data_IF_417244862253
#
_entry.id   IF_417244862253
#
_cell.length_a   1.000
_cell.length_b   1.000
_cell.length_c   1.000
_cell.angle_alpha   90.00
_cell.angle_beta   90.00
_cell.angle_gamma   90.00
#
_symmetry.space_group_name_H-M   'P 1'
#
loop_
_entity.id
_entity.type
_entity.pdbx_description
1 polymer ?
2 polymer ?
3 non-polymer ?
#
# COMPACT_ATOMS: atom_id res chain seq x y z
N UNK A 15 12.09 -30.05 -19.07
CA UNK A 15 10.88 -29.67 -18.30
C UNK A 15 10.65 -28.17 -18.34
N UNK A 16 11.74 -27.40 -18.23
CA UNK A 16 11.62 -25.94 -18.28
C UNK A 16 11.02 -25.48 -19.59
N UNK A 17 11.30 -26.18 -20.69
CA UNK A 17 10.72 -25.82 -21.97
C UNK A 17 9.20 -25.97 -21.95
N UNK A 18 8.70 -27.02 -21.30
CA UNK A 18 7.26 -27.25 -21.26
C UNK A 18 6.54 -26.10 -20.59
N UNK A 19 7.06 -25.64 -19.45
CA UNK A 19 6.42 -24.54 -18.73
C UNK A 19 6.59 -23.23 -19.48
N UNK A 20 7.68 -23.10 -20.25
CA UNK A 20 7.97 -21.81 -20.89
C UNK A 20 6.89 -21.43 -21.89
N UNK A 21 6.40 -22.39 -22.66
CA UNK A 21 5.40 -22.11 -23.68
C UNK A 21 3.97 -22.20 -23.16
N UNK A 22 3.79 -22.49 -21.88
CA UNK A 22 2.44 -22.64 -21.34
C UNK A 22 1.69 -21.31 -21.39
N UNK A 23 0.39 -21.40 -21.62
CA UNK A 23 -0.46 -20.22 -21.65
C UNK A 23 -1.00 -19.87 -20.27
N UNK A 24 -1.68 -20.81 -19.63
CA UNK A 24 -2.23 -20.53 -18.30
C UNK A 24 -1.18 -20.11 -17.28
N UNK A 25 0.02 -20.69 -17.35
CA UNK A 25 1.06 -20.35 -16.38
C UNK A 25 1.52 -18.91 -16.55
N UNK A 26 1.62 -18.44 -17.79
CA UNK A 26 2.13 -17.10 -18.02
C UNK A 26 1.20 -16.03 -17.43
N UNK A 27 -0.11 -16.29 -17.41
CA UNK A 27 -1.04 -15.33 -16.86
C UNK A 27 -1.11 -15.44 -15.34
N UNK A 28 -0.96 -16.65 -14.81
CA UNK A 28 -0.99 -16.83 -13.37
C UNK A 28 0.20 -16.14 -12.71
N UNK A 29 1.39 -16.24 -13.33
CA UNK A 29 2.57 -15.61 -12.75
C UNK A 29 2.43 -14.10 -12.74
N UNK A 30 1.92 -13.51 -13.82
CA UNK A 30 1.74 -12.06 -13.87
C UNK A 30 0.73 -11.60 -12.83
N UNK A 31 -0.38 -12.31 -12.70
CA UNK A 31 -1.42 -11.89 -11.76
C UNK A 31 -0.94 -12.00 -10.32
N UNK A 32 -0.18 -13.04 -10.01
CA UNK A 32 0.30 -13.21 -8.63
C UNK A 32 1.41 -12.22 -8.32
N UNK A 33 2.17 -11.80 -9.32
CA UNK A 33 3.21 -10.80 -9.10
C UNK A 33 2.61 -9.41 -8.94
N UNK A 34 1.49 -9.15 -9.63
CA UNK A 34 0.81 -7.87 -9.46
C UNK A 34 0.20 -7.76 -8.07
N UNK A 35 -0.45 -8.83 -7.61
CA UNK A 35 -1.01 -8.83 -6.26
C UNK A 35 0.10 -8.71 -5.23
N UNK A 36 1.22 -9.40 -5.46
CA UNK A 36 2.32 -9.35 -4.52
C UNK A 36 2.86 -7.93 -4.37
N UNK A 37 2.96 -7.21 -5.49
CA UNK A 37 3.46 -5.84 -5.44
C UNK A 37 2.55 -4.95 -4.62
N UNK A 38 1.23 -5.07 -4.83
CA UNK A 38 0.29 -4.18 -4.16
C UNK A 38 0.22 -4.48 -2.67
N UNK A 39 0.20 -5.77 -2.29
CA UNK A 39 -0.01 -6.13 -0.90
C UNK A 39 1.21 -5.78 -0.06
N UNK A 40 2.41 -6.02 -0.58
CA UNK A 40 3.62 -5.69 0.18
C UNK A 40 3.84 -4.18 0.24
N UNK A 41 3.57 -3.48 -0.87
CA UNK A 41 3.68 -2.02 -0.85
C UNK A 41 2.71 -1.41 0.15
N UNK A 42 1.48 -1.94 0.21
CA UNK A 42 0.49 -1.42 1.14
C UNK A 42 0.82 -1.78 2.58
N UNK A 43 1.47 -2.93 2.78
CA UNK A 43 1.84 -3.34 4.13
C UNK A 43 2.85 -2.36 4.73
N UNK A 44 3.94 -2.10 4.01
CA UNK A 44 4.96 -1.18 4.52
C UNK A 44 4.41 0.23 4.60
N UNK A 45 3.69 0.67 3.56
CA UNK A 45 3.25 2.06 3.49
C UNK A 45 2.30 2.38 4.63
N UNK A 46 1.34 1.51 4.91
CA UNK A 46 0.31 1.81 5.89
C UNK A 46 0.94 2.03 7.26
N UNK A 47 1.51 0.98 7.84
CA UNK A 47 2.12 1.07 9.16
C UNK A 47 1.27 1.87 10.12
N UNK A 48 1.90 2.53 11.06
CA UNK A 48 1.23 3.62 11.79
C UNK A 48 2.10 4.86 11.85
N UNK A 49 3.42 4.71 11.94
CA UNK A 49 4.34 5.83 12.04
C UNK A 49 5.21 5.98 10.79
N UNK A 50 4.84 5.34 9.69
CA UNK A 50 5.67 5.39 8.49
C UNK A 50 5.63 6.79 7.88
N UNK A 51 6.81 7.37 7.68
CA UNK A 51 6.91 8.71 7.10
C UNK A 51 7.89 8.72 5.94
N UNK A 52 8.84 7.78 5.95
CA UNK A 52 9.94 7.76 4.98
C UNK A 52 9.47 7.08 3.69
N UNK A 53 8.68 7.84 2.92
CA UNK A 53 8.21 7.33 1.63
C UNK A 53 9.31 7.39 0.58
N UNK A 54 10.13 8.46 0.61
CA UNK A 54 11.23 8.57 -0.34
C UNK A 54 12.27 7.48 -0.11
N UNK A 55 12.56 7.18 1.16
CA UNK A 55 13.53 6.12 1.47
C UNK A 55 13.03 4.78 0.97
N UNK A 56 11.74 4.49 1.17
CA UNK A 56 11.19 3.21 0.71
C UNK A 56 11.31 3.07 -0.80
N UNK A 57 11.00 4.15 -1.54
CA UNK A 57 11.10 4.08 -2.99
C UNK A 57 12.55 3.94 -3.45
N UNK A 58 13.48 4.54 -2.70
CA UNK A 58 14.89 4.39 -3.04
C UNK A 58 15.36 2.96 -2.86
N UNK A 59 14.86 2.28 -1.82
CA UNK A 59 15.26 0.89 -1.58
C UNK A 59 14.69 -0.02 -2.65
N UNK A 60 13.44 0.22 -3.06
CA UNK A 60 12.84 -0.60 -4.10
C UNK A 60 13.58 -0.45 -5.41
N UNK A 61 13.99 0.77 -5.76
CA UNK A 61 14.73 0.99 -6.99
C UNK A 61 16.09 0.30 -6.94
N UNK A 62 16.77 0.36 -5.79
CA UNK A 62 18.06 -0.29 -5.66
C UNK A 62 17.91 -1.80 -5.80
N UNK A 63 16.83 -2.36 -5.28
CA UNK A 63 16.60 -3.80 -5.41
C UNK A 63 16.34 -4.16 -6.87
N UNK A 64 15.63 -3.30 -7.59
CA UNK A 64 15.37 -3.57 -9.00
C UNK A 64 16.68 -3.59 -9.80
N UNK A 65 17.58 -2.64 -9.53
CA UNK A 65 18.83 -2.58 -10.27
C UNK A 65 19.71 -3.77 -9.94
N UNK A 66 19.70 -4.21 -8.68
CA UNK A 66 20.51 -5.35 -8.29
C UNK A 66 19.94 -6.63 -8.91
N UNK A 67 18.62 -6.75 -8.97
CA UNK A 67 18.00 -7.97 -9.49
C UNK A 67 18.28 -8.14 -10.97
N UNK A 68 18.02 -7.11 -11.77
CA UNK A 68 18.28 -7.22 -13.20
C UNK A 68 19.77 -7.32 -13.47
N UNK A 69 20.60 -6.65 -12.66
CA UNK A 69 22.03 -6.82 -12.80
C UNK A 69 22.47 -8.25 -12.54
N UNK A 70 21.75 -8.95 -11.65
CA UNK A 70 22.06 -10.34 -11.39
C UNK A 70 21.63 -11.23 -12.56
N UNK A 71 20.42 -11.00 -13.10
CA UNK A 71 19.93 -11.83 -14.18
C UNK A 71 20.80 -11.69 -15.43
N UNK A 72 21.11 -10.45 -15.82
CA UNK A 72 21.94 -10.24 -16.99
C UNK A 72 23.29 -10.92 -16.84
N UNK A 73 23.85 -10.93 -15.63
CA UNK A 73 25.11 -11.63 -15.41
C UNK A 73 24.96 -13.12 -15.68
N UNK A 74 23.84 -13.70 -15.27
CA UNK A 74 23.57 -15.11 -15.50
C UNK A 74 23.00 -15.39 -16.89
N UNK A 75 22.79 -14.35 -17.70
CA UNK A 75 22.28 -14.51 -19.06
C UNK A 75 20.85 -15.03 -19.08
N UNK A 76 19.98 -14.37 -18.32
CA UNK A 76 18.54 -14.60 -18.41
C UNK A 76 17.81 -13.40 -19.00
N UNK A 77 18.36 -12.19 -18.90
CA UNK A 77 17.76 -11.00 -19.47
C UNK A 77 18.86 -10.18 -20.11
N UNK A 78 18.56 -9.59 -21.27
CA UNK A 78 19.51 -8.78 -22.01
C UNK A 78 18.98 -7.35 -22.11
N UNK A 79 19.85 -6.39 -21.78
CA UNK A 79 19.52 -4.98 -21.97
C UNK A 79 20.82 -4.26 -22.35
N UNK A 80 20.72 -2.95 -22.57
CA UNK A 80 21.84 -2.20 -23.10
C UNK A 80 22.90 -1.98 -22.02
N UNK A 81 23.96 -1.28 -22.41
CA UNK A 81 25.02 -0.89 -21.49
C UNK A 81 24.94 0.61 -21.26
N UNK A 82 25.03 1.03 -20.00
CA UNK A 82 24.84 2.43 -19.67
C UNK A 82 25.84 3.31 -20.43
N UNK A 83 25.34 4.42 -20.97
CA UNK A 83 26.15 5.40 -21.66
C UNK A 83 25.77 6.78 -21.16
N UNK A 84 26.78 7.61 -20.89
CA UNK A 84 26.51 8.93 -20.33
C UNK A 84 25.69 9.78 -21.29
N UNK A 85 26.02 9.73 -22.58
CA UNK A 85 25.26 10.49 -23.56
C UNK A 85 23.81 10.01 -23.65
N UNK A 86 23.55 8.77 -23.23
CA UNK A 86 22.21 8.21 -23.28
C UNK A 86 21.41 8.47 -22.01
N UNK A 87 22.03 9.02 -20.97
CA UNK A 87 21.33 9.36 -19.75
C UNK A 87 20.96 10.84 -19.67
N UNK A 88 21.68 11.70 -20.39
CA UNK A 88 21.32 13.11 -20.44
C UNK A 88 20.03 13.35 -21.21
N UNK A 89 19.67 12.45 -22.12
CA UNK A 89 18.44 12.56 -22.89
C UNK A 89 17.28 11.83 -22.23
N UNK A 90 17.52 11.15 -21.11
CA UNK A 90 16.49 10.40 -20.41
C UNK A 90 16.20 10.97 -19.03
N UNK A 91 16.95 11.98 -18.58
CA UNK A 91 16.70 12.55 -17.27
C UNK A 91 15.29 13.11 -17.12
N UNK A 92 14.72 13.83 -18.09
CA UNK A 92 13.36 14.35 -17.90
C UNK A 92 12.36 13.26 -17.54
N UNK A 93 12.50 12.07 -18.14
CA UNK A 93 11.57 10.98 -17.83
C UNK A 93 11.88 10.38 -16.48
N UNK A 94 13.14 10.49 -16.01
CA UNK A 94 13.45 10.04 -14.66
C UNK A 94 12.73 10.90 -13.64
N UNK A 95 12.68 12.22 -13.85
CA UNK A 95 11.95 13.09 -12.94
C UNK A 95 10.46 12.77 -12.95
N UNK A 96 9.89 12.55 -14.13
CA UNK A 96 8.47 12.24 -14.21
C UNK A 96 8.16 10.92 -13.53
N UNK A 97 9.13 10.00 -13.51
CA UNK A 97 8.93 8.74 -12.79
C UNK A 97 8.95 8.96 -11.29
N UNK A 98 9.81 9.87 -10.82
CA UNK A 98 9.89 10.15 -9.38
C UNK A 98 8.58 10.74 -8.90
N UNK A 99 8.03 11.69 -9.64
CA UNK A 99 6.78 12.34 -9.25
C UNK A 99 5.62 11.35 -9.28
N UNK A 100 5.67 10.40 -10.22
CA UNK A 100 4.57 9.45 -10.35
C UNK A 100 4.56 8.45 -9.21
N UNK A 101 5.73 7.90 -8.87
CA UNK A 101 5.78 6.86 -7.83
C UNK A 101 5.50 7.47 -6.47
N UNK A 102 6.09 8.63 -6.18
CA UNK A 102 5.92 9.24 -4.87
C UNK A 102 4.45 9.53 -4.58
N UNK A 103 3.76 10.19 -5.52
CA UNK A 103 2.35 10.49 -5.31
C UNK A 103 1.51 9.22 -5.30
N UNK A 104 2.05 8.14 -5.88
CA UNK A 104 1.35 6.86 -5.82
C UNK A 104 1.50 6.22 -4.43
N UNK A 105 2.61 6.49 -3.76
CA UNK A 105 2.81 5.96 -2.41
C UNK A 105 1.96 6.74 -1.40
N UNK A 106 1.88 8.06 -1.56
CA UNK A 106 1.05 8.86 -0.67
C UNK A 106 -0.41 8.51 -0.84
N UNK A 107 -0.87 8.36 -2.08
CA UNK A 107 -2.27 8.04 -2.32
C UNK A 107 -2.62 6.66 -1.77
N UNK A 108 -1.75 5.68 -1.96
CA UNK A 108 -1.99 4.36 -1.40
C UNK A 108 -1.89 4.36 0.11
N UNK A 109 -1.09 5.26 0.68
CA UNK A 109 -0.91 5.31 2.12
C UNK A 109 -2.18 5.76 2.83
N UNK A 110 -2.90 6.72 2.25
CA UNK A 110 -4.09 7.28 2.88
C UNK A 110 -5.38 6.59 2.42
N UNK A 111 -5.40 6.05 1.21
CA UNK A 111 -6.57 5.39 0.67
C UNK A 111 -6.40 3.88 0.72
N UNK A 112 -7.52 3.17 0.76
CA UNK A 112 -7.52 1.73 0.76
C UNK A 112 -7.14 1.20 -0.63
N UNK A 113 -6.81 -0.09 -0.69
CA UNK A 113 -6.43 -0.69 -1.97
C UNK A 113 -7.60 -0.66 -2.96
N UNK A 114 -8.81 -1.09 -2.60
CA UNK A 114 -9.91 -1.00 -3.57
C UNK A 114 -10.16 0.41 -4.07
N UNK A 115 -10.29 1.38 -3.15
CA UNK A 115 -10.58 2.75 -3.56
C UNK A 115 -9.47 3.30 -4.43
N UNK A 116 -8.22 2.95 -4.12
CA UNK A 116 -7.09 3.42 -4.91
C UNK A 116 -7.14 2.84 -6.33
N UNK A 117 -7.50 1.56 -6.45
CA UNK A 117 -7.47 0.91 -7.76
C UNK A 117 -8.47 1.54 -8.72
N UNK A 118 -9.70 1.74 -8.26
CA UNK A 118 -10.73 2.32 -9.12
C UNK A 118 -10.42 3.80 -9.40
N UNK A 119 -9.89 4.50 -8.40
CA UNK A 119 -9.49 5.89 -8.63
C UNK A 119 -8.38 5.97 -9.68
N UNK A 120 -7.57 4.94 -9.80
CA UNK A 120 -6.51 4.92 -10.81
C UNK A 120 -7.06 4.84 -12.23
N UNK A 121 -8.31 4.41 -12.40
CA UNK A 121 -8.90 4.38 -13.74
C UNK A 121 -9.13 5.77 -14.30
N UNK A 122 -9.13 6.80 -13.45
CA UNK A 122 -9.24 8.17 -13.95
C UNK A 122 -8.01 8.56 -14.77
N UNK A 123 -6.92 7.80 -14.67
CA UNK A 123 -5.73 8.11 -15.44
C UNK A 123 -5.99 7.97 -16.94
N UNK A 124 -6.72 6.92 -17.34
CA UNK A 124 -6.87 6.66 -18.77
C UNK A 124 -7.81 7.67 -19.41
N UNK A 125 -8.59 8.39 -18.61
CA UNK A 125 -9.38 9.50 -19.15
C UNK A 125 -8.46 10.62 -19.59
N UNK A 126 -7.41 10.87 -18.80
CA UNK A 126 -6.46 11.92 -19.16
C UNK A 126 -5.52 11.46 -20.26
N UNK A 127 -5.18 10.18 -20.29
CA UNK A 127 -4.30 9.66 -21.34
C UNK A 127 -5.02 9.68 -22.68
N UNK A 128 -6.24 9.15 -22.71
CA UNK A 128 -6.98 9.05 -23.98
C UNK A 128 -7.29 10.43 -24.53
N UNK A 129 -7.75 11.34 -23.67
CA UNK A 129 -8.02 12.71 -24.13
C UNK A 129 -6.73 13.50 -24.29
N UNK A 130 -5.64 13.03 -23.68
CA UNK A 130 -4.36 13.65 -23.94
C UNK A 130 -3.87 13.40 -25.35
N UNK A 131 -4.19 12.23 -25.90
CA UNK A 131 -3.70 11.86 -27.22
C UNK A 131 -4.43 12.62 -28.32
N UNK A 132 -5.72 12.92 -28.10
CA UNK A 132 -6.50 13.56 -29.16
C UNK A 132 -6.02 14.98 -29.41
N UNK A 133 -5.59 15.68 -28.35
CA UNK A 133 -5.14 17.07 -28.53
C UNK A 133 -3.82 17.12 -29.29
N UNK A 134 -2.89 16.23 -28.94
CA UNK A 134 -1.52 16.28 -29.46
C UNK A 134 -1.19 15.16 -30.42
N UNK A 135 -1.45 13.90 -30.04
CA UNK A 135 -1.04 12.74 -30.81
C UNK A 135 -2.02 12.41 -31.93
N UNK A 136 -3.11 13.16 -32.07
CA UNK A 136 -4.01 12.96 -33.18
C UNK A 136 -4.88 11.72 -33.11
N UNK A 137 -5.13 11.21 -31.91
CA UNK A 137 -6.00 10.06 -31.76
C UNK A 137 -7.47 10.44 -31.77
N UNK A 138 -8.31 9.44 -31.47
CA UNK A 138 -9.75 9.63 -31.40
C UNK A 138 -10.32 8.73 -30.32
N UNK A 139 -11.53 9.07 -29.87
CA UNK A 139 -12.24 8.32 -28.85
C UNK A 139 -13.55 7.84 -29.44
N UNK A 140 -13.75 6.53 -29.47
CA UNK A 140 -14.96 5.94 -30.01
C UNK A 140 -16.09 6.03 -28.98
N UNK A 141 -17.30 5.69 -29.43
CA UNK A 141 -18.46 5.79 -28.55
C UNK A 141 -18.37 4.79 -27.39
N UNK A 142 -17.80 3.61 -27.65
CA UNK A 142 -17.61 2.65 -26.56
C UNK A 142 -16.64 3.18 -25.52
N UNK A 143 -15.55 3.81 -25.96
CA UNK A 143 -14.60 4.38 -25.02
C UNK A 143 -15.23 5.48 -24.19
N UNK A 144 -16.03 6.35 -24.82
CA UNK A 144 -16.70 7.41 -24.08
C UNK A 144 -17.70 6.84 -23.08
N UNK A 145 -18.38 5.76 -23.46
CA UNK A 145 -19.31 5.12 -22.53
C UNK A 145 -18.58 4.58 -21.32
N UNK A 146 -17.33 4.14 -21.50
CA UNK A 146 -16.53 3.69 -20.37
C UNK A 146 -16.16 4.85 -19.46
N UNK A 147 -15.67 5.94 -20.04
CA UNK A 147 -15.22 7.07 -19.22
C UNK A 147 -16.32 7.56 -18.29
N UNK A 148 -17.57 7.48 -18.73
CA UNK A 148 -18.69 7.86 -17.87
C UNK A 148 -18.83 6.89 -16.71
N UNK A 149 -18.59 5.60 -16.95
CA UNK A 149 -18.76 4.61 -15.89
C UNK A 149 -17.64 4.69 -14.86
N UNK A 150 -16.45 5.16 -15.26
CA UNK A 150 -15.36 5.28 -14.30
C UNK A 150 -15.46 6.57 -13.51
N UNK A 151 -16.13 7.59 -14.06
CA UNK A 151 -16.48 8.76 -13.26
C UNK A 151 -17.56 8.41 -12.26
N UNK A 152 -18.53 7.57 -12.67
CA UNK A 152 -19.57 7.13 -11.76
C UNK A 152 -18.98 6.30 -10.63
N UNK A 153 -18.03 5.41 -10.95
CA UNK A 153 -17.41 4.60 -9.91
C UNK A 153 -16.61 5.47 -8.95
N UNK A 154 -15.96 6.51 -9.46
CA UNK A 154 -15.22 7.42 -8.60
C UNK A 154 -16.16 8.12 -7.63
N UNK A 155 -17.32 8.57 -8.12
CA UNK A 155 -18.27 9.26 -7.26
C UNK A 155 -18.80 8.34 -6.18
N UNK A 156 -19.15 7.10 -6.55
CA UNK A 156 -19.70 6.16 -5.59
C UNK A 156 -18.67 5.86 -4.51
N UNK A 157 -17.42 5.65 -4.90
CA UNK A 157 -16.39 5.31 -3.93
C UNK A 157 -16.15 6.45 -2.96
N UNK A 158 -16.19 7.69 -3.44
CA UNK A 158 -16.03 8.84 -2.55
C UNK A 158 -17.11 8.82 -1.47
N UNK A 159 -18.35 8.51 -1.85
CA UNK A 159 -19.42 8.37 -0.86
C UNK A 159 -19.21 7.15 0.02
N UNK A 160 -18.54 6.12 -0.50
CA UNK A 160 -18.27 4.94 0.31
C UNK A 160 -17.33 5.22 1.46
N UNK A 161 -16.25 5.96 1.20
CA UNK A 161 -15.33 6.33 2.28
C UNK A 161 -15.96 7.33 3.23
N UNK A 162 -16.70 8.30 2.69
CA UNK A 162 -17.28 9.36 3.52
C UNK A 162 -18.37 8.87 4.45
N UNK A 163 -18.85 7.64 4.28
CA UNK A 163 -19.88 7.08 5.15
C UNK A 163 -19.32 6.50 6.44
N UNK A 164 -18.04 6.76 6.75
CA UNK A 164 -17.43 6.23 7.95
C UNK A 164 -16.53 7.26 8.65
N UNK A 165 -16.78 8.55 8.45
CA UNK A 165 -15.99 9.61 9.07
C UNK A 165 -16.95 10.47 9.89
N UNK A 166 -16.65 10.63 11.17
CA UNK A 166 -17.53 11.35 12.09
C UNK A 166 -16.73 12.21 13.05
N UNK A 167 -15.72 12.91 12.55
CA UNK A 167 -14.92 13.80 13.39
C UNK A 167 -14.13 14.75 12.50
N UNK A 168 -13.59 15.79 13.13
CA UNK A 168 -12.75 16.74 12.38
C UNK A 168 -11.59 16.01 11.71
N UNK A 169 -10.85 15.22 12.48
CA UNK A 169 -9.92 14.27 11.89
C UNK A 169 -10.72 13.12 11.28
N UNK A 170 -10.01 12.22 10.60
CA UNK A 170 -10.59 11.12 9.84
C UNK A 170 -11.32 11.61 8.59
N UNK A 171 -11.45 12.92 8.40
CA UNK A 171 -11.93 13.51 7.18
C UNK A 171 -10.86 14.32 6.47
N UNK A 172 -10.02 15.05 7.21
CA UNK A 172 -8.83 15.64 6.62
C UNK A 172 -7.89 14.58 6.08
N UNK A 173 -7.91 13.38 6.66
CA UNK A 173 -7.15 12.27 6.10
C UNK A 173 -7.71 11.87 4.74
N UNK A 174 -9.03 11.85 4.60
CA UNK A 174 -9.63 11.54 3.31
C UNK A 174 -9.25 12.57 2.26
N UNK A 175 -9.34 13.86 2.62
CA UNK A 175 -9.03 14.92 1.66
C UNK A 175 -7.57 14.86 1.23
N UNK A 176 -6.67 14.52 2.15
CA UNK A 176 -5.28 14.34 1.78
C UNK A 176 -5.13 13.16 0.82
N UNK A 177 -5.92 12.11 1.02
CA UNK A 177 -5.87 10.98 0.11
C UNK A 177 -6.34 11.34 -1.28
N UNK A 178 -7.37 12.19 -1.37
CA UNK A 178 -7.89 12.58 -2.68
C UNK A 178 -6.96 13.57 -3.37
N UNK A 179 -6.28 14.41 -2.60
CA UNK A 179 -5.32 15.35 -3.20
C UNK A 179 -4.14 14.59 -3.80
N UNK A 180 -3.60 13.61 -3.08
CA UNK A 180 -2.47 12.85 -3.61
C UNK A 180 -2.90 11.91 -4.72
N UNK A 181 -4.18 11.52 -4.73
CA UNK A 181 -4.68 10.68 -5.81
C UNK A 181 -4.85 11.49 -7.09
N UNK A 182 -5.43 12.68 -6.98
CA UNK A 182 -5.64 13.51 -8.17
C UNK A 182 -4.30 13.94 -8.77
N UNK A 183 -3.34 14.30 -7.93
CA UNK A 183 -2.02 14.67 -8.44
C UNK A 183 -1.36 13.47 -9.12
N UNK A 184 -1.53 12.27 -8.55
CA UNK A 184 -0.95 11.09 -9.16
C UNK A 184 -1.60 10.77 -10.51
N UNK A 185 -2.87 11.16 -10.68
CA UNK A 185 -3.54 10.96 -11.96
C UNK A 185 -2.94 11.85 -13.03
N UNK A 186 -2.62 13.10 -12.67
CA UNK A 186 -2.03 14.01 -13.65
C UNK A 186 -0.55 13.72 -13.85
N UNK A 187 0.08 13.06 -12.88
CA UNK A 187 1.50 12.73 -13.02
C UNK A 187 1.70 11.43 -13.80
N UNK A 188 0.74 10.50 -13.69
CA UNK A 188 0.83 9.27 -14.47
C UNK A 188 0.46 9.51 -15.93
N UNK A 189 -0.50 10.40 -16.18
CA UNK A 189 -0.82 10.76 -17.55
C UNK A 189 0.36 11.46 -18.22
N UNK A 190 1.02 12.36 -17.48
CA UNK A 190 2.17 13.06 -18.04
C UNK A 190 3.32 12.11 -18.33
N UNK A 191 3.57 11.15 -17.42
CA UNK A 191 4.67 10.22 -17.62
C UNK A 191 4.43 9.36 -18.86
N UNK A 192 3.20 8.90 -19.05
CA UNK A 192 2.91 8.01 -20.18
C UNK A 192 3.04 8.77 -21.50
N UNK A 193 2.47 9.98 -21.56
CA UNK A 193 2.46 10.71 -22.82
C UNK A 193 3.88 11.18 -23.19
N UNK A 194 4.59 11.78 -22.25
CA UNK A 194 5.92 12.30 -22.53
C UNK A 194 6.87 11.14 -22.86
N UNK A 195 6.82 10.06 -22.09
CA UNK A 195 7.68 8.92 -22.36
C UNK A 195 7.42 8.35 -23.75
N UNK A 196 6.16 8.35 -24.18
CA UNK A 196 5.84 7.90 -25.53
C UNK A 196 6.47 8.82 -26.56
N UNK A 197 6.46 10.13 -26.32
CA UNK A 197 7.05 11.07 -27.25
C UNK A 197 8.54 10.84 -27.40
N UNK A 198 9.23 10.52 -26.31
CA UNK A 198 10.68 10.40 -26.31
C UNK A 198 11.18 9.02 -26.70
N UNK A 199 10.35 7.98 -26.58
CA UNK A 199 10.79 6.63 -26.93
C UNK A 199 11.14 6.55 -28.42
N UNK A 200 10.52 7.40 -29.24
CA UNK A 200 10.87 7.44 -30.65
C UNK A 200 12.32 7.92 -30.82
N UNK A 201 12.76 8.82 -29.95
CA UNK A 201 14.13 9.35 -30.03
C UNK A 201 15.15 8.34 -29.51
N UNK A 202 14.84 7.65 -28.41
CA UNK A 202 15.84 6.81 -27.73
C UNK A 202 15.91 5.40 -28.26
N UNK A 203 14.76 4.79 -28.58
CA UNK A 203 14.71 3.45 -29.15
C UNK A 203 15.07 2.36 -28.13
N UNK A 204 14.54 2.49 -26.91
CA UNK A 204 14.61 1.41 -25.94
C UNK A 204 13.47 0.43 -26.17
N UNK A 205 13.74 -0.86 -25.99
CA UNK A 205 12.84 -1.90 -26.49
C UNK A 205 12.14 -2.69 -25.39
N UNK A 206 12.87 -3.42 -24.55
CA UNK A 206 12.24 -4.38 -23.65
C UNK A 206 12.52 -4.11 -22.17
N UNK A 207 13.79 -4.01 -21.78
CA UNK A 207 14.16 -3.82 -20.38
C UNK A 207 15.07 -2.62 -20.14
N UNK A 208 15.81 -2.16 -21.16
CA UNK A 208 16.64 -0.99 -20.98
C UNK A 208 15.83 0.22 -20.51
N UNK A 209 14.55 0.27 -20.88
CA UNK A 209 13.69 1.34 -20.38
C UNK A 209 13.55 1.25 -18.86
N UNK A 210 13.41 0.03 -18.33
CA UNK A 210 13.35 -0.14 -16.88
C UNK A 210 14.71 0.08 -16.24
N UNK A 211 15.79 -0.26 -16.95
CA UNK A 211 17.13 -0.13 -16.38
C UNK A 211 17.47 1.33 -16.14
N UNK A 212 17.21 2.19 -17.12
CA UNK A 212 17.51 3.61 -16.95
C UNK A 212 16.53 4.24 -15.96
N UNK A 213 15.26 3.83 -16.00
CA UNK A 213 14.27 4.37 -15.07
C UNK A 213 14.72 4.16 -13.63
N UNK A 214 15.25 2.98 -13.33
CA UNK A 214 15.62 2.67 -11.95
C UNK A 214 17.06 3.07 -11.64
N UNK A 215 17.80 3.56 -12.63
CA UNK A 215 19.13 4.09 -12.37
C UNK A 215 19.07 5.54 -11.92
N UNK A 216 18.38 6.39 -12.69
CA UNK A 216 18.29 7.79 -12.34
C UNK A 216 17.34 8.02 -11.18
N UNK A 217 16.34 7.16 -11.03
CA UNK A 217 15.37 7.30 -9.95
C UNK A 217 16.05 7.16 -8.59
N UNK A 218 17.14 6.40 -8.51
CA UNK A 218 17.80 6.16 -7.24
C UNK A 218 18.43 7.45 -6.72
N UNK A 219 19.33 8.12 -7.46
CA UNK A 219 19.89 9.37 -6.93
C UNK A 219 18.84 10.42 -6.58
N UNK A 220 17.79 10.55 -7.40
CA UNK A 220 16.80 11.59 -7.16
C UNK A 220 16.05 11.31 -5.85
N UNK A 221 15.65 10.06 -5.64
CA UNK A 221 14.91 9.72 -4.44
C UNK A 221 15.77 9.86 -3.19
N UNK A 222 17.04 9.44 -3.27
CA UNK A 222 17.91 9.53 -2.10
C UNK A 222 18.08 10.97 -1.65
N UNK A 223 18.33 11.88 -2.60
CA UNK A 223 18.51 13.28 -2.26
C UNK A 223 17.21 13.87 -1.72
N UNK A 224 16.09 13.58 -2.38
CA UNK A 224 14.82 14.15 -1.96
C UNK A 224 14.45 13.67 -0.55
N UNK A 225 14.89 12.47 -0.18
CA UNK A 225 14.66 11.98 1.17
C UNK A 225 15.40 12.83 2.19
N UNK A 226 16.63 13.23 1.86
CA UNK A 226 17.44 14.02 2.78
C UNK A 226 16.79 15.37 3.07
N UNK A 227 16.22 16.01 2.05
CA UNK A 227 15.69 17.36 2.22
C UNK A 227 14.31 17.32 2.85
N UNK A 228 13.46 16.38 2.42
CA UNK A 228 12.05 16.38 2.79
C UNK A 228 11.74 15.50 3.99
N UNK A 229 12.19 14.25 4.00
CA UNK A 229 11.89 13.34 5.08
C UNK A 229 12.75 13.64 6.31
N UNK A 230 12.34 13.09 7.45
CA UNK A 230 12.99 13.33 8.72
C UNK A 230 13.94 12.17 9.00
N UNK A 231 15.24 12.42 8.86
CA UNK A 231 16.27 11.41 9.10
C UNK A 231 16.93 11.72 10.44
N UNK A 232 16.32 11.21 11.51
CA UNK A 232 16.83 11.40 12.86
C UNK A 232 16.80 10.07 13.60
N UNK A 233 17.50 10.04 14.74
CA UNK A 233 17.54 8.81 15.53
C UNK A 233 16.16 8.43 16.02
N UNK A 234 15.38 9.41 16.50
CA UNK A 234 14.05 9.11 17.02
C UNK A 234 13.13 8.61 15.91
N UNK A 235 13.05 9.36 14.80
CA UNK A 235 12.08 9.02 13.76
C UNK A 235 12.38 7.67 13.15
N UNK A 236 13.66 7.36 12.91
CA UNK A 236 14.01 6.08 12.31
C UNK A 236 13.58 4.94 13.22
N UNK A 237 13.69 5.14 14.54
CA UNK A 237 13.24 4.10 15.48
C UNK A 237 11.75 3.85 15.35
N UNK A 238 10.96 4.92 15.23
CA UNK A 238 9.52 4.76 15.07
C UNK A 238 9.18 3.97 13.81
N UNK A 239 9.82 4.30 12.70
CA UNK A 239 9.50 3.64 11.44
C UNK A 239 9.86 2.16 11.48
N UNK A 240 11.03 1.83 12.04
CA UNK A 240 11.55 0.47 12.03
C UNK A 240 11.86 0.04 13.45
N UNK A 241 10.84 -0.33 14.23
CA UNK A 241 11.11 -0.88 15.56
C UNK A 241 12.02 -2.09 15.49
N UNK A 242 12.90 -2.20 16.48
CA UNK A 242 13.91 -3.26 16.45
C UNK A 242 13.26 -4.63 16.26
N UNK A 243 12.15 -4.88 16.96
CA UNK A 243 11.50 -6.18 16.87
C UNK A 243 10.93 -6.45 15.49
N UNK A 244 10.32 -5.45 14.86
CA UNK A 244 9.66 -5.62 13.57
C UNK A 244 10.56 -5.23 12.40
N UNK A 245 11.87 -5.23 12.60
CA UNK A 245 12.79 -4.91 11.51
C UNK A 245 12.78 -6.00 10.45
N UNK A 246 12.82 -7.27 10.89
CA UNK A 246 12.95 -8.37 9.93
C UNK A 246 11.76 -8.41 8.99
N UNK A 247 10.56 -8.24 9.51
CA UNK A 247 9.37 -8.31 8.68
C UNK A 247 9.28 -7.12 7.72
N UNK A 248 9.58 -5.92 8.21
CA UNK A 248 9.51 -4.74 7.35
C UNK A 248 10.54 -4.81 6.23
N UNK A 249 11.76 -5.23 6.54
CA UNK A 249 12.80 -5.33 5.52
C UNK A 249 12.41 -6.36 4.47
N UNK A 250 11.88 -7.50 4.89
CA UNK A 250 11.49 -8.53 3.93
C UNK A 250 10.34 -8.04 3.05
N UNK A 251 9.47 -7.19 3.59
CA UNK A 251 8.40 -6.63 2.78
C UNK A 251 8.95 -5.68 1.73
N UNK A 252 9.94 -4.87 2.09
CA UNK A 252 10.55 -3.95 1.13
C UNK A 252 11.26 -4.71 0.03
N UNK A 253 11.98 -5.78 0.38
CA UNK A 253 12.71 -6.55 -0.63
C UNK A 253 11.74 -7.24 -1.57
N UNK A 254 10.67 -7.82 -1.03
CA UNK A 254 9.70 -8.49 -1.89
C UNK A 254 9.00 -7.49 -2.81
N UNK A 255 8.80 -6.25 -2.33
CA UNK A 255 8.20 -5.23 -3.16
C UNK A 255 9.11 -4.86 -4.33
N UNK A 256 10.41 -4.70 -4.06
CA UNK A 256 11.32 -4.34 -5.13
C UNK A 256 11.49 -5.45 -6.16
N UNK A 257 11.63 -6.69 -5.69
CA UNK A 257 11.78 -7.81 -6.61
C UNK A 257 10.48 -8.18 -7.29
N UNK A 258 9.35 -7.70 -6.77
CA UNK A 258 8.08 -7.95 -7.45
C UNK A 258 7.92 -7.07 -8.67
N UNK A 259 8.56 -5.89 -8.67
CA UNK A 259 8.52 -5.03 -9.85
C UNK A 259 9.26 -5.67 -11.02
N UNK A 260 10.37 -6.35 -10.73
CA UNK A 260 11.07 -7.10 -11.78
C UNK A 260 10.25 -8.31 -12.19
N UNK A 261 9.58 -8.95 -11.24
CA UNK A 261 8.80 -10.13 -11.57
C UNK A 261 7.65 -9.82 -12.50
N UNK A 262 6.98 -8.69 -12.28
CA UNK A 262 5.86 -8.31 -13.14
C UNK A 262 6.35 -7.94 -14.53
N UNK A 263 7.52 -7.28 -14.61
CA UNK A 263 8.04 -6.88 -15.92
C UNK A 263 8.45 -8.09 -16.75
N UNK A 264 9.10 -9.06 -16.11
CA UNK A 264 9.52 -10.26 -16.83
C UNK A 264 8.33 -11.13 -17.19
N UNK A 265 7.32 -11.17 -16.32
CA UNK A 265 6.15 -12.00 -16.59
C UNK A 265 5.20 -11.32 -17.56
N UNK A 266 5.31 -9.99 -17.71
CA UNK A 266 4.50 -9.29 -18.70
C UNK A 266 5.05 -9.50 -20.10
N UNK A 267 6.37 -9.36 -20.27
CA UNK A 267 6.98 -9.69 -21.55
C UNK A 267 6.81 -11.17 -21.87
N UNK A 268 6.74 -12.00 -20.83
CA UNK A 268 6.47 -13.42 -21.03
C UNK A 268 5.04 -13.63 -21.55
N UNK A 269 4.07 -12.93 -20.95
CA UNK A 269 2.68 -13.12 -21.34
C UNK A 269 2.45 -12.65 -22.78
N UNK A 270 3.04 -11.51 -23.15
CA UNK A 270 2.86 -10.99 -24.50
C UNK A 270 3.44 -11.96 -25.52
N UNK A 271 4.61 -12.53 -25.22
CA UNK A 271 5.30 -13.38 -26.18
C UNK A 271 4.47 -14.61 -26.52
N UNK A 272 3.67 -15.10 -25.58
CA UNK A 272 2.96 -16.37 -25.78
C UNK A 272 1.53 -16.14 -26.26
N UNK A 273 0.76 -15.30 -25.56
CA UNK A 273 -0.66 -15.13 -25.82
C UNK A 273 -0.97 -13.81 -26.52
N UNK A 274 0.01 -13.23 -27.21
CA UNK A 274 -0.24 -12.05 -28.02
C UNK A 274 -0.63 -10.85 -27.17
N UNK A 275 -0.76 -9.68 -27.81
CA UNK A 275 -1.12 -8.47 -27.08
C UNK A 275 -2.62 -8.37 -26.82
N UNK A 276 -3.44 -9.06 -27.62
CA UNK A 276 -4.89 -8.99 -27.42
C UNK A 276 -5.27 -9.54 -26.05
N UNK A 277 -4.67 -10.66 -25.64
CA UNK A 277 -5.00 -11.25 -24.36
C UNK A 277 -4.37 -10.49 -23.19
N UNK A 278 -3.27 -9.77 -23.43
CA UNK A 278 -2.59 -9.08 -22.34
C UNK A 278 -3.38 -7.86 -21.88
N UNK A 279 -4.02 -7.16 -22.82
CA UNK A 279 -4.85 -6.02 -22.44
C UNK A 279 -6.03 -6.47 -21.58
N UNK A 280 -6.66 -7.58 -21.95
CA UNK A 280 -7.79 -8.08 -21.17
C UNK A 280 -7.34 -8.68 -19.85
N UNK A 281 -6.12 -9.21 -19.80
CA UNK A 281 -5.61 -9.77 -18.55
C UNK A 281 -5.34 -8.65 -17.55
N UNK A 282 -4.85 -7.50 -18.03
CA UNK A 282 -4.61 -6.38 -17.14
C UNK A 282 -5.90 -5.82 -16.56
N UNK A 283 -6.96 -5.76 -17.38
CA UNK A 283 -8.23 -5.23 -16.91
C UNK A 283 -8.93 -6.21 -15.98
N UNK A 284 -8.90 -7.50 -16.31
CA UNK A 284 -9.55 -8.50 -15.48
C UNK A 284 -8.82 -8.66 -14.15
N UNK A 285 -7.51 -8.50 -14.15
CA UNK A 285 -6.72 -8.65 -12.92
C UNK A 285 -7.02 -7.59 -11.89
N UNK A 286 -7.71 -6.50 -12.27
CA UNK A 286 -8.00 -5.44 -11.31
C UNK A 286 -8.89 -5.95 -10.18
N UNK A 287 -9.86 -6.81 -10.50
CA UNK A 287 -10.74 -7.33 -9.46
C UNK A 287 -9.97 -8.13 -8.41
N UNK A 288 -9.10 -9.08 -8.76
CA UNK A 288 -8.29 -9.72 -7.72
C UNK A 288 -7.48 -8.74 -6.90
N UNK A 289 -6.98 -7.67 -7.51
CA UNK A 289 -6.21 -6.67 -6.78
C UNK A 289 -7.09 -5.95 -5.76
N UNK A 290 -8.34 -5.67 -6.13
CA UNK A 290 -9.24 -4.98 -5.22
C UNK A 290 -9.66 -5.89 -4.07
N UNK A 291 -10.00 -7.15 -4.36
CA UNK A 291 -10.39 -8.08 -3.31
C UNK A 291 -9.23 -8.35 -2.37
N UNK A 292 -7.99 -8.30 -2.86
CA UNK A 292 -6.84 -8.51 -2.00
C UNK A 292 -6.81 -7.47 -0.88
N UNK A 293 -7.32 -6.27 -1.13
CA UNK A 293 -7.39 -5.28 -0.08
C UNK A 293 -8.38 -5.65 1.01
N UNK A 294 -9.52 -6.23 0.63
CA UNK A 294 -10.51 -6.62 1.62
C UNK A 294 -10.00 -7.77 2.48
N UNK A 295 -9.36 -8.77 1.87
CA UNK A 295 -8.91 -9.95 2.61
C UNK A 295 -7.75 -9.60 3.53
N UNK A 296 -6.78 -8.84 3.02
CA UNK A 296 -5.54 -8.62 3.75
C UNK A 296 -5.60 -7.45 4.72
N UNK A 297 -6.45 -6.46 4.46
CA UNK A 297 -6.50 -5.24 5.25
C UNK A 297 -7.94 -4.90 5.59
N UNK A 298 -8.09 -4.06 6.61
CA UNK A 298 -9.41 -3.63 7.08
C UNK A 298 -9.93 -2.54 6.15
N UNK A 299 -10.93 -2.88 5.33
CA UNK A 299 -11.54 -1.95 4.41
C UNK A 299 -13.05 -1.97 4.60
N UNK A 300 -13.67 -0.80 4.42
CA UNK A 300 -15.11 -0.68 4.62
C UNK A 300 -15.86 -1.49 3.58
N UNK A 301 -16.87 -2.23 4.03
CA UNK A 301 -17.74 -3.01 3.17
C UNK A 301 -19.17 -2.55 3.41
N UNK A 302 -19.83 -2.10 2.36
CA UNK A 302 -21.19 -1.59 2.44
C UNK A 302 -21.74 -1.51 1.01
N UNK A 303 -22.92 -0.92 0.85
CA UNK A 303 -23.56 -0.89 -0.46
C UNK A 303 -22.74 -0.07 -1.45
N UNK A 304 -22.28 1.11 -1.04
CA UNK A 304 -21.53 1.97 -1.96
C UNK A 304 -20.19 1.35 -2.32
N UNK A 305 -19.46 0.84 -1.32
CA UNK A 305 -18.10 0.37 -1.58
C UNK A 305 -18.10 -0.91 -2.41
N UNK A 306 -19.01 -1.84 -2.11
CA UNK A 306 -19.03 -3.11 -2.83
C UNK A 306 -19.44 -2.88 -4.28
N UNK A 307 -20.51 -2.11 -4.50
CA UNK A 307 -20.95 -1.84 -5.87
C UNK A 307 -19.95 -0.97 -6.61
N UNK A 308 -19.12 -0.22 -5.90
CA UNK A 308 -18.10 0.59 -6.55
C UNK A 308 -17.02 -0.27 -7.20
N UNK A 309 -16.75 -1.43 -6.60
CA UNK A 309 -15.73 -2.32 -7.15
C UNK A 309 -16.22 -2.93 -8.45
N UNK A 310 -17.52 -3.22 -8.54
CA UNK A 310 -18.04 -3.92 -9.71
C UNK A 310 -18.39 -2.95 -10.83
N UNK A 311 -18.77 -1.72 -10.49
CA UNK A 311 -18.99 -0.72 -11.53
C UNK A 311 -17.66 -0.22 -12.08
N UNK A 312 -16.65 -0.08 -11.20
CA UNK A 312 -15.33 0.30 -11.68
C UNK A 312 -14.65 -0.84 -12.41
N UNK A 313 -15.01 -2.08 -12.08
CA UNK A 313 -14.51 -3.23 -12.83
C UNK A 313 -15.15 -3.31 -14.20
N UNK A 314 -16.47 -3.11 -14.28
CA UNK A 314 -17.14 -3.15 -15.56
C UNK A 314 -16.69 -2.05 -16.49
N UNK A 315 -16.42 -0.87 -15.94
CA UNK A 315 -15.97 0.25 -16.75
C UNK A 315 -14.61 -0.03 -17.36
N UNK A 316 -13.70 -0.62 -16.58
CA UNK A 316 -12.39 -0.96 -17.12
C UNK A 316 -12.47 -2.03 -18.18
N UNK A 317 -13.34 -3.03 -17.98
CA UNK A 317 -13.50 -4.08 -18.97
C UNK A 317 -14.05 -3.53 -20.28
N UNK A 318 -15.03 -2.62 -20.20
CA UNK A 318 -15.64 -2.08 -21.40
C UNK A 318 -14.62 -1.30 -22.21
N UNK A 319 -13.79 -0.48 -21.54
CA UNK A 319 -12.77 0.27 -22.26
C UNK A 319 -11.77 -0.67 -22.92
N UNK A 320 -11.39 -1.74 -22.24
CA UNK A 320 -10.44 -2.69 -22.83
C UNK A 320 -11.01 -3.30 -24.10
N UNK A 321 -12.30 -3.62 -24.10
CA UNK A 321 -12.94 -4.10 -25.32
C UNK A 321 -13.03 -3.00 -26.35
N UNK A 322 -13.12 -1.74 -25.89
CA UNK A 322 -13.21 -0.62 -26.82
C UNK A 322 -11.90 -0.43 -27.58
N UNK A 323 -10.77 -0.51 -26.89
CA UNK A 323 -9.48 -0.41 -27.56
C UNK A 323 -9.24 -1.63 -28.44
N UNK A 324 -9.74 -2.79 -28.02
CA UNK A 324 -9.62 -3.99 -28.85
C UNK A 324 -10.35 -3.81 -30.17
N UNK A 325 -11.52 -3.17 -30.13
CA UNK A 325 -12.27 -2.91 -31.36
C UNK A 325 -11.58 -1.86 -32.22
N UNK A 326 -11.07 -0.78 -31.59
CA UNK A 326 -10.49 0.31 -32.34
C UNK A 326 -9.24 -0.15 -33.11
N UNK A 327 -8.40 -0.95 -32.46
CA UNK A 327 -7.20 -1.46 -33.13
C UNK A 327 -7.54 -2.50 -34.20
N UNK A 328 -8.70 -3.16 -34.08
CA UNK A 328 -9.08 -4.14 -35.10
C UNK A 328 -9.26 -3.47 -36.46
N UNK A 329 -9.87 -2.29 -36.48
CA UNK A 329 -10.02 -1.53 -37.71
C UNK A 329 -9.23 -0.22 -37.64
N UNK B 1 6.28 13.27 13.59
CA UNK B 1 6.41 11.95 14.27
C UNK B 1 5.08 11.48 14.83
N UNK B 2 4.74 10.23 14.58
CA UNK B 2 3.49 9.63 15.06
C UNK B 2 3.85 8.63 16.14
N UNK B 3 3.39 8.89 17.36
CA UNK B 3 3.70 8.04 18.51
C UNK B 3 2.43 7.74 19.28
N UNK B 4 2.41 6.56 19.91
CA UNK B 4 1.32 6.16 20.79
C UNK B 4 1.74 6.36 22.23
N UNK B 5 0.92 7.07 22.99
CA UNK B 5 1.23 7.45 24.37
C UNK B 5 0.22 6.81 25.29
N UNK B 6 0.72 6.11 26.32
CA UNK B 6 -0.13 5.49 27.33
C UNK B 6 -0.12 6.33 28.60
N UNK B 7 -1.18 6.19 29.38
CA UNK B 7 -1.31 6.94 30.63
C UNK B 7 -2.29 6.20 31.54
N UNK B 8 -2.20 6.50 32.83
CA UNK B 8 -3.06 5.90 33.82
C UNK B 8 -2.42 4.79 34.63
N UNK B 9 -1.17 4.42 34.34
CA UNK B 9 -0.51 3.41 35.12
C UNK B 9 -0.18 3.87 36.52
N UNK B 10 0.03 2.91 37.41
CA UNK B 10 0.33 3.23 38.79
C UNK B 10 0.22 2.00 39.65
N UNK B 11 0.23 2.24 40.97
CA UNK B 11 0.17 1.19 41.98
C UNK B 11 -1.23 1.15 42.57
N UNK B 12 -1.82 -0.05 42.59
CA UNK B 12 -3.18 -0.23 43.07
C UNK B 12 -3.23 -1.48 43.93
N UNK B 13 -4.02 -1.41 45.00
CA UNK B 13 -4.21 -2.56 45.88
C UNK B 13 -4.92 -3.67 45.12
N UNK B 14 -4.62 -4.91 45.50
CA UNK B 14 -5.22 -6.06 44.85
C UNK B 14 -6.74 -6.02 44.98
N UNK B 15 -7.43 -6.40 43.91
CA UNK B 15 -8.88 -6.37 43.89
C UNK B 15 -9.49 -5.04 43.54
N UNK B 16 -8.67 -4.04 43.22
CA UNK B 16 -9.15 -2.72 42.86
C UNK B 16 -9.50 -2.61 41.39
N UNK B 17 -9.56 -1.37 40.92
CA UNK B 17 -9.86 -1.07 39.53
C UNK B 17 -8.91 -0.01 39.02
N UNK B 18 -8.71 0.00 37.70
CA UNK B 18 -7.79 0.92 37.06
C UNK B 18 -8.26 1.16 35.63
N UNK B 19 -7.72 2.20 35.01
CA UNK B 19 -8.01 2.50 33.61
C UNK B 19 -6.75 2.98 32.92
N UNK B 20 -6.53 2.50 31.70
CA UNK B 20 -5.38 2.86 30.90
C UNK B 20 -5.86 3.39 29.56
N UNK B 21 -5.08 4.31 28.98
CA UNK B 21 -5.44 4.95 27.73
C UNK B 21 -4.30 4.80 26.74
N UNK B 22 -4.61 4.93 25.45
CA UNK B 22 -3.62 4.85 24.38
C UNK B 22 -4.02 5.86 23.31
N UNK B 23 -3.49 7.08 23.42
CA UNK B 23 -3.80 8.15 22.49
C UNK B 23 -2.81 8.14 21.33
N UNK B 24 -3.06 9.01 20.35
CA UNK B 24 -2.21 9.16 19.19
C UNK B 24 -1.77 10.61 19.04
N UNK B 25 -0.51 10.80 18.66
CA UNK B 25 0.07 12.11 18.41
C UNK B 25 0.18 12.40 16.92
N UNK B 26 -0.83 11.98 16.16
CA UNK B 26 -0.77 12.04 14.71
C UNK B 26 -2.07 11.61 14.07
N UNK B 27 -1.98 10.74 13.08
CA UNK B 27 -3.16 10.31 12.33
C UNK B 27 -4.16 9.59 13.23
N UNK B 28 -5.31 9.21 12.66
CA UNK B 28 -6.38 8.58 13.41
C UNK B 28 -6.26 7.05 13.35
N UNK B 29 -6.94 6.39 14.28
CA UNK B 29 -6.95 4.94 14.35
C UNK B 29 -7.85 4.29 13.31
N UNK B 30 -8.32 5.04 12.32
CA UNK B 30 -9.20 4.47 11.31
C UNK B 30 -8.46 3.43 10.48
N UNK B 31 -9.08 2.26 10.32
CA UNK B 31 -8.51 1.16 9.55
C UNK B 31 -7.33 0.50 10.25
N UNK B 32 -7.30 0.57 11.59
CA UNK B 32 -6.25 -0.06 12.37
C UNK B 32 -6.86 -0.88 13.49
N UNK B 33 -6.11 -1.87 13.96
CA UNK B 33 -6.47 -2.68 15.10
C UNK B 33 -5.47 -2.39 16.22
N UNK B 34 -5.98 -1.95 17.37
CA UNK B 34 -5.15 -1.56 18.50
C UNK B 34 -5.12 -2.68 19.53
N UNK B 35 -3.93 -3.09 19.92
CA UNK B 35 -3.76 -4.17 20.87
C UNK B 35 -2.98 -3.74 22.08
N UNK B 36 -3.17 -4.48 23.16
CA UNK B 36 -2.53 -4.20 24.45
C UNK B 36 -1.73 -5.43 24.87
N UNK B 37 -0.43 -5.24 25.07
CA UNK B 37 0.46 -6.31 25.49
C UNK B 37 1.02 -5.98 26.86
N UNK B 38 1.56 -6.99 27.54
CA UNK B 38 2.16 -6.82 28.84
C UNK B 38 3.47 -7.59 28.90
N UNK B 39 4.48 -7.00 29.53
CA UNK B 39 5.79 -7.64 29.69
C UNK B 39 6.11 -7.69 31.18
N UNK B 40 5.85 -8.83 31.81
CA UNK B 40 6.14 -9.01 33.21
C UNK B 40 7.63 -8.79 33.46
N UNK B 41 8.07 -8.65 34.71
CA UNK B 41 9.48 -8.28 34.95
C UNK B 41 10.49 -9.22 34.31
N UNK B 42 10.20 -10.53 34.27
CA UNK B 42 11.17 -11.49 33.76
C UNK B 42 10.58 -12.52 32.81
N UNK B 43 9.59 -12.13 32.03
CA UNK B 43 8.91 -13.02 31.10
C UNK B 43 8.79 -12.33 29.74
N UNK B 44 8.06 -12.99 28.84
CA UNK B 44 7.89 -12.49 27.48
C UNK B 44 6.57 -11.74 27.36
N UNK B 45 6.44 -10.98 26.27
CA UNK B 45 5.23 -10.22 26.03
C UNK B 45 4.03 -11.15 25.90
N UNK B 46 2.89 -10.71 26.44
CA UNK B 46 1.67 -11.48 26.45
C UNK B 46 0.52 -10.63 25.92
N UNK B 47 -0.36 -11.24 25.14
CA UNK B 47 -1.54 -10.56 24.64
C UNK B 47 -2.53 -10.33 25.78
N UNK B 48 -3.21 -9.17 25.74
CA UNK B 48 -4.16 -8.81 26.79
C UNK B 48 -5.53 -8.58 26.16
N UNK B 49 -5.60 -7.67 25.20
CA UNK B 49 -6.85 -7.37 24.52
C UNK B 49 -6.54 -6.68 23.19
N UNK B 50 -7.57 -6.56 22.36
CA UNK B 50 -7.44 -5.85 21.10
C UNK B 50 -8.82 -5.40 20.64
N UNK B 51 -8.83 -4.41 19.75
CA UNK B 51 -10.07 -3.85 19.25
C UNK B 51 -9.85 -3.38 17.82
N UNK B 52 -10.84 -3.61 16.97
CA UNK B 52 -10.85 -3.09 15.61
C UNK B 52 -11.60 -1.76 15.63
N UNK B 53 -10.93 -0.70 15.17
CA UNK B 53 -11.46 0.64 15.38
C UNK B 53 -12.80 0.84 14.67
N UNK B 54 -12.85 0.54 13.37
CA UNK B 54 -14.05 0.86 12.59
C UNK B 54 -15.24 0.01 13.03
N UNK B 55 -15.07 -1.31 13.10
CA UNK B 55 -16.16 -2.22 13.39
C UNK B 55 -16.33 -2.49 14.88
N UNK B 56 -15.43 -2.01 15.71
CA UNK B 56 -15.50 -2.20 17.17
C UNK B 56 -15.74 -3.67 17.53
N UNK B 57 -14.82 -4.53 17.06
CA UNK B 57 -14.82 -5.94 17.42
C UNK B 57 -13.60 -6.22 18.29
N UNK B 58 -13.85 -6.73 19.49
CA UNK B 58 -12.80 -6.87 20.51
C UNK B 58 -12.44 -8.34 20.68
N UNK B 59 -11.14 -8.62 20.74
CA UNK B 59 -10.61 -9.94 21.05
C UNK B 59 -9.87 -9.87 22.37
N UNK B 60 -10.16 -10.81 23.26
CA UNK B 60 -9.64 -10.79 24.62
C UNK B 60 -8.74 -11.98 24.88
N UNK B 61 -7.77 -11.78 25.77
CA UNK B 61 -6.87 -12.86 26.15
C UNK B 61 -7.62 -13.89 27.00
N UNK B 62 -7.03 -15.08 27.10
CA UNK B 62 -7.70 -16.17 27.80
C UNK B 62 -7.85 -15.88 29.28
N UNK B 63 -6.81 -15.33 29.91
CA UNK B 63 -6.78 -15.17 31.35
C UNK B 63 -7.32 -13.83 31.84
N UNK B 64 -7.81 -12.98 30.94
CA UNK B 64 -8.32 -11.67 31.32
C UNK B 64 -9.74 -11.48 30.78
N UNK B 65 -10.44 -12.58 30.53
CA UNK B 65 -11.82 -12.51 30.07
C UNK B 65 -12.75 -12.35 31.27
N UNK B 66 -13.61 -11.34 31.21
CA UNK B 66 -14.48 -11.03 32.32
C UNK B 66 -13.90 -10.11 33.37
N UNK B 67 -12.64 -9.73 33.24
CA UNK B 67 -11.99 -8.78 34.14
C UNK B 67 -11.66 -7.46 33.48
N UNK B 68 -11.09 -7.49 32.28
CA UNK B 68 -10.77 -6.27 31.54
C UNK B 68 -11.91 -5.89 30.61
N UNK B 69 -11.82 -4.68 30.07
CA UNK B 69 -12.84 -4.19 29.15
C UNK B 69 -12.19 -3.14 28.25
N UNK B 70 -11.86 -3.53 27.03
CA UNK B 70 -11.25 -2.63 26.06
C UNK B 70 -12.36 -1.95 25.26
N UNK B 71 -12.38 -0.63 25.30
CA UNK B 71 -13.40 0.15 24.60
C UNK B 71 -12.73 1.33 23.92
N UNK B 72 -13.41 1.89 22.93
CA UNK B 72 -12.85 3.00 22.17
C UNK B 72 -13.79 4.18 22.04
N UNK B 73 -13.34 5.35 22.47
CA UNK B 73 -14.11 6.58 22.33
C UNK B 73 -13.72 7.25 21.01
N UNK B 74 -14.66 7.27 20.06
CA UNK B 74 -14.36 7.78 18.73
C UNK B 74 -14.24 9.29 18.68
N UNK B 75 -14.59 10.00 19.76
CA UNK B 75 -14.57 11.46 19.77
C UNK B 75 -13.20 12.04 20.08
N UNK B 76 -12.23 11.22 20.49
CA UNK B 76 -10.91 11.75 20.85
C UNK B 76 -9.77 10.88 20.35
N UNK B 77 -10.03 9.83 19.57
CA UNK B 77 -8.99 8.94 19.08
C UNK B 77 -8.16 8.39 20.24
N UNK B 78 -8.87 7.78 21.19
CA UNK B 78 -8.25 7.19 22.37
C UNK B 78 -8.84 5.80 22.59
N UNK B 79 -7.98 4.87 23.01
CA UNK B 79 -8.38 3.50 23.29
C UNK B 79 -8.14 3.23 24.77
N UNK B 80 -9.17 2.74 25.46
CA UNK B 80 -9.13 2.52 26.89
C UNK B 80 -9.03 1.02 27.18
N UNK B 81 -8.53 0.69 28.38
CA UNK B 81 -8.47 -0.70 28.84
C UNK B 81 -8.77 -0.69 30.34
N UNK B 82 -10.05 -0.86 30.69
CA UNK B 82 -10.42 -0.98 32.09
C UNK B 82 -9.93 -2.30 32.64
N UNK B 83 -9.44 -2.26 33.88
CA UNK B 83 -8.98 -3.45 34.59
C UNK B 83 -9.74 -3.55 35.92
N UNK B 84 -10.34 -4.71 36.17
CA UNK B 84 -11.11 -4.93 37.38
C UNK B 84 -10.62 -6.19 38.07
N UNK B 85 -10.70 -6.19 39.40
CA UNK B 85 -10.32 -7.36 40.21
C UNK B 85 -8.91 -7.82 39.86
N UNK B 86 -8.00 -6.86 39.73
CA UNK B 86 -6.62 -7.19 39.37
C UNK B 86 -6.00 -8.12 40.39
N UNK B 87 -5.44 -9.22 39.92
CA UNK B 87 -4.63 -10.08 40.76
C UNK B 87 -3.18 -9.58 40.80
N UNK B 88 -2.40 -9.99 41.79
CA UNK B 88 -1.01 -9.52 41.85
C UNK B 88 -0.20 -9.84 40.61
N UNK B 89 -0.56 -10.91 39.90
CA UNK B 89 0.22 -11.32 38.73
C UNK B 89 0.11 -10.34 37.57
N UNK B 90 -0.83 -9.39 37.61
CA UNK B 90 -0.98 -8.44 36.52
C UNK B 90 0.15 -7.42 36.44
N UNK B 91 1.03 -7.38 37.44
CA UNK B 91 2.14 -6.44 37.42
C UNK B 91 2.97 -6.64 36.15
N UNK B 92 3.00 -5.62 35.30
CA UNK B 92 3.74 -5.69 34.05
C UNK B 92 3.67 -4.33 33.36
N UNK B 93 4.55 -4.15 32.38
CA UNK B 93 4.54 -2.94 31.57
C UNK B 93 3.59 -3.14 30.39
N UNK B 94 2.57 -2.29 30.30
CA UNK B 94 1.54 -2.43 29.29
C UNK B 94 1.86 -1.57 28.08
N UNK B 95 2.04 -2.20 26.93
CA UNK B 95 2.35 -1.52 25.68
C UNK B 95 1.10 -1.44 24.82
N UNK B 96 1.09 -0.47 23.90
CA UNK B 96 0.01 -0.29 22.95
C UNK B 96 0.59 -0.41 21.54
N UNK B 97 -0.01 -1.27 20.72
CA UNK B 97 0.54 -1.57 19.40
C UNK B 97 -0.55 -1.38 18.34
N UNK B 98 -0.24 -0.54 17.37
CA UNK B 98 -1.12 -0.30 16.23
C UNK B 98 -0.83 -1.33 15.15
N UNK B 99 -1.84 -1.58 14.31
CA UNK B 99 -1.74 -2.63 13.31
C UNK B 99 -2.67 -2.31 12.16
N UNK B 100 -2.34 -2.82 10.97
CA UNK B 100 -3.16 -2.64 9.79
C UNK B 100 -3.58 -3.94 9.14
N UNK B 101 -2.76 -4.98 9.20
CA UNK B 101 -3.11 -6.26 8.59
C UNK B 101 -4.41 -6.79 9.19
N UNK B 102 -5.01 -7.75 8.50
CA UNK B 102 -6.29 -8.30 8.91
C UNK B 102 -6.09 -9.53 9.78
N UNK B 103 -7.15 -9.91 10.48
CA UNK B 103 -7.10 -11.07 11.36
C UNK B 103 -7.11 -12.39 10.59
N UNK B 104 -7.41 -12.35 9.28
CA UNK B 104 -7.43 -13.58 8.49
C UNK B 104 -6.01 -14.09 8.27
N UNK B 105 -5.10 -13.20 7.85
CA UNK B 105 -3.74 -13.63 7.54
C UNK B 105 -3.02 -14.06 8.81
N UNK B 106 -3.11 -13.25 9.87
CA UNK B 106 -2.53 -13.57 11.16
C UNK B 106 -3.55 -13.27 12.25
N UNK B 107 -3.54 -14.07 13.30
CA UNK B 107 -4.48 -13.90 14.39
C UNK B 107 -4.21 -12.63 15.15
N UNK B 108 -5.21 -12.13 15.89
CA UNK B 108 -5.00 -10.91 16.68
C UNK B 108 -4.01 -11.08 17.83
N UNK B 109 -3.64 -12.30 18.17
CA UNK B 109 -2.73 -12.56 19.28
C UNK B 109 -1.28 -12.65 18.83
N UNK B 110 -0.98 -12.42 17.57
CA UNK B 110 0.36 -12.56 17.02
C UNK B 110 1.01 -11.19 16.95
N UNK B 111 2.25 -11.02 17.46
CA UNK B 111 2.84 -9.67 17.51
C UNK B 111 3.44 -9.16 16.21
N UNK B 112 3.87 -10.04 15.31
CA UNK B 112 4.61 -9.59 14.15
C UNK B 112 3.84 -8.62 13.26
N UNK B 113 2.53 -8.77 13.03
CA UNK B 113 1.83 -7.78 12.18
C UNK B 113 1.70 -6.40 12.82
N UNK B 114 2.06 -6.25 14.10
CA UNK B 114 1.97 -4.96 14.78
C UNK B 114 3.20 -4.14 14.46
N UNK B 115 3.03 -3.12 13.63
CA UNK B 115 4.16 -2.35 13.11
C UNK B 115 4.49 -1.10 13.94
N UNK B 116 3.73 -0.82 15.00
CA UNK B 116 4.00 0.33 15.84
C UNK B 116 3.83 -0.07 17.30
N UNK B 117 4.54 0.62 18.19
CA UNK B 117 4.50 0.31 19.61
C UNK B 117 4.72 1.58 20.42
N UNK B 118 4.05 1.66 21.56
CA UNK B 118 4.31 2.72 22.49
C UNK B 118 5.36 2.32 23.53
N UNK B 119 5.84 3.32 24.27
CA UNK B 119 6.84 3.05 25.29
C UNK B 119 6.27 2.16 26.39
N UNK B 120 5.01 2.38 26.77
CA UNK B 120 4.35 1.60 27.79
C UNK B 120 4.40 2.27 29.15
N UNK B 121 3.56 1.75 30.05
CA UNK B 121 3.44 2.29 31.40
C UNK B 121 3.47 1.15 32.40
N UNK B 122 4.18 1.36 33.50
CA UNK B 122 4.33 0.36 34.56
C UNK B 122 3.03 0.30 35.34
N UNK B 123 2.46 -0.90 35.45
CA UNK B 123 1.31 -1.17 36.30
C UNK B 123 1.75 -2.16 37.36
N UNK B 124 1.58 -1.78 38.63
CA UNK B 124 1.96 -2.61 39.76
C UNK B 124 0.75 -2.83 40.65
N UNK B 125 0.55 -4.08 41.07
CA UNK B 125 -0.57 -4.46 41.93
C UNK B 125 -0.01 -5.22 43.13
N UNK B 126 -0.36 -4.76 44.33
CA UNK B 126 0.14 -5.37 45.55
C UNK B 126 -1.01 -5.94 46.38
X LIG C 1 1.87 -2.44 -12.93
X LIG C 1 2.93 -2.40 -13.74
X LIG C 1 4.16 -2.65 -13.18
X LIG C 1 2.77 -2.13 -15.01
X LIG C 1 3.92 -2.14 -15.70
X LIG C 1 5.19 -2.38 -15.24
X LIG C 1 5.38 -2.66 -13.86
X LIG C 1 6.42 -2.89 -13.26
X LIG C 1 6.10 -2.28 -16.25
X LIG C 1 5.40 -2.00 -17.32
X LIG C 1 4.06 -1.90 -17.03
X LIG C 1 2.98 -1.59 -17.95
X LIG C 1 2.91 -0.12 -18.35
X LIG C 1 2.23 0.61 -17.38
X LIG C 1 2.17 -0.23 -19.70
X LIG C 1 0.79 -0.40 -19.49
X LIG C 1 2.75 -1.53 -20.25
X LIG C 1 3.16 -2.31 -19.13
X LIG C 1 3.92 -1.24 -21.17
X LIG C 1 3.43 -0.61 -22.34
X LIG C 1 4.49 0.40 -23.12
X LIG C 1 5.60 -0.43 -23.69
X LIG C 1 4.80 1.55 -22.21
X LIG C 1 3.41 0.85 -24.26
X LIG C 1 2.59 2.28 -24.24
X LIG C 1 1.63 2.22 -23.10
X LIG C 1 3.59 3.39 -24.35
X LIG C 1 1.78 2.09 -25.65
X LIG C 1 0.72 2.94 -26.01
X LIG C 1 0.99 3.73 -27.12
X LIG C 1 1.13 3.06 -28.36
X LIG C 1 1.31 4.11 -29.44
X LIG C 1 0.38 5.16 -29.25
X LIG C 1 -0.50 2.05 -26.22
X LIG C 1 -1.66 2.83 -26.32
X LIG C 1 -0.34 1.24 -27.51
X LIG C 1 -1.48 0.46 -27.77
X LIG C 1 -0.09 2.18 -28.68
X LIG C 1 0.17 1.39 -29.82
X LIG C 1 1.06 -2.27 -13.26
X LIG C 1 1.94 -2.61 -12.05
X LIG C 1 4.19 -2.81 -12.34
X LIG C 1 5.75 -1.88 -18.17
X LIG C 1 2.16 -1.85 -17.49
X LIG C 1 3.80 0.22 -18.50
X LIG C 1 2.46 0.31 -16.61
X LIG C 1 2.35 0.52 -20.26
X LIG C 1 0.53 0.21 -18.95
X LIG C 1 2.08 -2.03 -20.74
X LIG C 1 4.36 -2.08 -21.39
X LIG C 1 4.57 -0.68 -20.73
X LIG C 1 0.55 3.58 -25.29
X LIG C 1 1.91 2.50 -28.34
X LIG C 1 2.22 4.45 -29.39
X LIG C 1 1.21 3.70 -30.31
X LIG C 1 0.55 5.76 -29.84
X LIG C 1 -0.56 1.44 -25.47
X LIG C 1 -1.52 3.47 -26.86
X LIG C 1 0.44 0.68 -27.40
X LIG C 1 -2.15 0.93 -27.54
X LIG C 1 -0.87 2.74 -28.81
X LIG C 1 -0.31 0.69 -29.79
#
# INVERSE_FOLDING_TARGET
MDSKHSTSSSSSGSLATRISNSGPISIAAYCLSSILMTVTNKYVLSGFSFNLNFFLLAVQSIVCIVTIGSLKSLNIITYRQFNKDEAKKWSPIAFLLVAMIYTSSKALQYLSIPVYTIFKNLTIILIAYGEVIWFGGKVTTMALSSFLLMVLSSVIAYYGDNAAVKSHDDAFALYLGYFWMLTNCFASAAFVLIMRKRIKLTNFKDFDTMYYNNLLSIPILLICSFIFEDWSSANVSLNFPADNRVTTITAMILSGASSVGISYCSAWCVRVTSSTTYSMVGALNKLPIALSGLIFFEAAVNFWSVSSIFVGFGAGLVYAVAKQKQQKEQSQQLPTTK
QVQLVESGGGLVQAGGSLRLSCAASGRTFRSYTLGWFRQAPGKEREFVAAIKWSTDTTYYADSVKGRFTISGDNAKNTVYLQMNSLKPEDTAVYFCAARSLSTVIAGPEIPWPYNSWGQGTQVTVSS
GDD N2 C2 N1 N3 C4 C5 C6 O6 N7 C8 N9 C1' C2' O2' C3' O3' C4' O4' C5' O5' PA O1A O2A O3A PB O2B O3B O1B C11 O51 C51 C61 O6A C21 O21 C31 O31 C41 O41 H2N1 H2N2 H1 H8 H1' H2' HA H3' HB H4' H5'1 H5'2 H11 H51 H611 H612 H6A H21 HC H31 HD H41 HE
#
